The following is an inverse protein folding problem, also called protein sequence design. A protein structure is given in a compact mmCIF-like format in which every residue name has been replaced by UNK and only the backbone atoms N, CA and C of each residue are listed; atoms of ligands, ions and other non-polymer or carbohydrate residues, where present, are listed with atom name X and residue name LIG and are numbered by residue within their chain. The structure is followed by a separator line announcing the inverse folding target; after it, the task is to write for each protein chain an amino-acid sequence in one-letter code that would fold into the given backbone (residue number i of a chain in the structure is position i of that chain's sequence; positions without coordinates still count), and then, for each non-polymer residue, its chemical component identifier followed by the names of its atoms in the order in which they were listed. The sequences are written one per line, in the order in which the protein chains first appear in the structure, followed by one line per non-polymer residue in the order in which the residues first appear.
data_IF_622267891071
#
_entry.id   IF_622267891071
#
_cell.length_a   1.000
_cell.length_b   1.000
_cell.length_c   1.000
_cell.angle_alpha   90.00
_cell.angle_beta   90.00
_cell.angle_gamma   90.00
#
_symmetry.space_group_name_H-M   'P 1'
#
loop_
_entity.id
_entity.type
_entity.pdbx_description
1 polymer ?
#
# COMPACT_ATOMS: atom_id res chain seq x y z
N UNK A 1 30.99 -15.16 26.28
CA UNK A 1 32.54 -15.12 25.79
C UNK A 1 31.83 -15.84 24.64
N UNK A 2 32.19 -14.96 23.73
CA UNK A 2 32.45 -15.33 21.98
C UNK A 2 32.08 -16.43 21.32
N UNK A 3 31.23 -16.20 20.46
CA UNK A 3 31.30 -17.27 19.34
C UNK A 3 29.96 -16.56 18.58
N UNK A 4 29.75 -16.25 17.33
CA UNK A 4 28.96 -16.48 16.33
C UNK A 4 28.80 -14.60 15.93
N UNK A 5 29.66 -13.91 16.06
CA UNK A 5 29.40 -12.82 14.37
C UNK A 5 29.83 -13.62 13.52
N UNK A 6 28.96 -13.69 12.23
CA UNK A 6 29.14 -14.22 11.34
C UNK A 6 27.66 -14.00 10.55
N UNK A 7 27.12 -13.83 9.43
CA UNK A 7 25.93 -13.49 8.44
C UNK A 7 24.92 -12.39 8.72
N UNK A 8 25.86 -11.09 8.84
CA UNK A 8 25.28 -9.63 8.39
C UNK A 8 26.73 -8.76 7.62
N UNK A 9 26.70 -9.32 6.53
CA UNK A 9 27.32 -8.51 5.67
C UNK A 9 27.68 -9.40 3.97
N UNK A 10 26.64 -9.59 3.41
CA UNK A 10 26.43 -10.33 1.94
C UNK A 10 25.16 -9.32 1.11
N UNK A 11 24.76 -8.61 1.28
CA UNK A 11 23.75 -8.71 0.05
C UNK A 11 22.92 -6.93 0.47
N UNK A 12 24.32 -6.28 0.50
CA UNK A 12 23.59 -4.88 0.47
C UNK A 12 25.19 -3.95 -0.04
N UNK A 13 25.55 -4.22 -1.45
CA UNK A 13 26.92 -3.76 -1.98
C UNK A 13 26.75 -3.68 -3.34
N UNK A 14 25.86 -3.35 -4.20
CA UNK A 14 25.87 -3.05 -5.69
C UNK A 14 24.90 -1.83 -6.04
N UNK A 15 25.83 -1.01 -6.56
CA UNK A 15 24.96 0.61 -7.26
C UNK A 15 25.43 1.66 -6.36
N UNK A 16 26.50 1.84 -5.79
CA UNK A 16 26.97 3.37 -5.46
C UNK A 16 28.52 3.41 -6.38
N UNK A 17 28.91 4.31 -7.33
CA UNK A 17 29.93 4.75 -7.83
C UNK A 17 29.99 4.05 -9.47
N UNK A 18 29.50 5.05 -10.36
CA UNK A 18 30.65 5.82 -11.56
C UNK A 18 30.13 7.06 -11.48
N UNK A 19 30.78 8.15 -12.15
CA UNK A 19 32.17 8.43 -11.74
C UNK A 19 31.89 9.82 -11.62
N UNK A 20 33.19 10.63 -11.00
CA UNK A 20 33.57 12.03 -10.76
C UNK A 20 33.86 12.36 -12.78
N UNK A 21 33.55 13.82 -12.79
CA UNK A 21 34.99 14.15 -13.73
C UNK A 21 34.49 15.99 -13.22
N UNK A 22 35.56 16.41 -12.81
CA UNK A 22 35.71 17.71 -12.14
C UNK A 22 35.92 19.25 -13.25
N UNK A 23 35.25 20.05 -13.14
CA UNK A 23 35.36 21.94 -13.57
C UNK A 23 36.09 22.02 -14.58
N UNK A 24 35.55 23.31 -14.61
CA UNK A 24 35.79 24.62 -14.04
C UNK A 24 34.67 25.75 -14.32
N UNK A 25 34.79 26.65 -13.34
CA UNK A 25 33.83 27.79 -13.07
C UNK A 25 34.32 28.81 -14.72
N UNK A 26 33.10 29.43 -14.72
CA UNK A 26 33.38 30.93 -15.06
C UNK A 26 32.08 32.13 -14.93
N UNK A 27 32.35 32.87 -14.76
CA UNK A 27 31.87 34.18 -13.72
C UNK A 27 30.75 34.72 -14.66
N UNK A 28 29.45 35.31 -14.37
CA UNK A 28 28.26 36.55 -15.00
C UNK A 28 28.07 36.44 -15.95
N UNK A 29 27.11 36.90 -16.16
CA UNK A 29 26.35 38.05 -17.32
C UNK A 29 24.87 38.22 -16.97
N UNK A 30 24.59 39.36 -17.01
CA UNK A 30 22.76 39.93 -16.99
C UNK A 30 22.03 40.10 -17.59
N UNK A 31 21.07 40.21 -17.64
CA UNK A 31 19.83 40.73 -18.89
C UNK A 31 19.50 39.38 -20.10
N UNK A 32 18.24 39.74 -20.48
CA UNK A 32 17.47 39.66 -21.04
C UNK A 32 15.70 38.69 -21.23
N UNK A 33 14.72 39.36 -20.27
CA UNK A 33 13.53 38.96 -21.12
C UNK A 33 13.41 38.72 -22.41
N UNK A 34 12.84 37.72 -22.86
CA UNK A 34 11.82 37.55 -24.10
C UNK A 34 10.75 36.08 -23.78
N UNK A 35 9.58 36.90 -24.07
CA UNK A 35 8.82 36.12 -23.59
C UNK A 35 8.32 35.78 -25.26
N UNK A 36 8.30 34.01 -25.15
CA UNK A 36 8.50 33.57 -26.60
C UNK A 36 6.82 32.53 -26.23
N UNK A 37 5.97 32.62 -26.79
CA UNK A 37 4.60 32.03 -26.85
C UNK A 37 4.77 30.66 -27.25
N UNK A 38 5.19 29.64 -26.61
CA UNK A 38 5.24 27.91 -26.96
C UNK A 38 4.08 27.68 -27.28
N UNK A 39 3.72 26.86 -28.30
CA UNK A 39 2.57 26.19 -28.88
C UNK A 39 2.59 25.07 -28.11
N UNK A 40 1.40 24.42 -27.76
CA UNK A 40 1.14 22.65 -27.32
C UNK A 40 1.80 21.83 -27.49
N UNK A 41 2.60 21.26 -26.91
CA UNK A 41 3.93 20.96 -27.27
C UNK A 41 3.20 19.10 -27.26
N UNK A 42 2.59 18.64 -28.68
CA UNK A 42 2.22 17.44 -28.50
C UNK A 42 3.12 16.75 -28.28
N UNK A 43 4.14 16.49 -27.48
CA UNK A 43 5.13 15.08 -26.72
C UNK A 43 4.08 13.37 -27.02
N UNK A 44 4.45 12.93 -28.46
CA UNK A 44 4.51 11.34 -28.45
C UNK A 44 4.85 10.99 -27.64
N UNK A 45 4.71 10.36 -26.45
CA UNK A 45 5.42 9.13 -25.48
C UNK A 45 6.34 8.57 -26.41
N UNK A 46 7.46 8.27 -26.00
CA UNK A 46 8.10 7.34 -27.02
C UNK A 46 7.75 5.92 -25.72
N UNK A 47 8.02 5.18 -26.78
CA UNK A 47 7.63 3.98 -25.97
C UNK A 47 8.78 3.34 -25.30
N UNK A 48 9.07 2.92 -23.88
CA UNK A 48 10.09 2.00 -23.72
C UNK A 48 10.51 0.84 -23.92
N UNK A 49 11.72 0.15 -24.09
CA UNK A 49 12.55 -0.67 -23.71
C UNK A 49 11.26 -2.01 -24.18
N UNK A 50 12.14 -2.18 -25.71
CA UNK A 50 11.36 -3.91 -26.38
C UNK A 50 11.03 -5.02 -25.59
N UNK A 51 9.64 -5.18 -25.29
CA UNK A 51 8.99 -5.94 -24.86
C UNK A 51 9.19 -7.38 -24.75
N UNK A 52 9.38 -8.40 -23.72
CA UNK A 52 9.58 -9.90 -23.85
C UNK A 52 8.68 -10.36 -25.37
N UNK A 53 8.83 -10.95 -26.43
CA UNK A 53 8.13 -11.35 -27.04
C UNK A 53 6.83 -12.48 -26.41
N UNK A 54 5.67 -12.37 -26.48
CA UNK A 54 4.65 -13.02 -26.04
C UNK A 54 3.78 -13.55 -27.24
N UNK A 55 2.85 -14.14 -26.54
CA UNK A 55 1.58 -15.14 -27.33
C UNK A 55 0.55 -13.73 -26.88
N UNK A 56 0.04 -12.88 -28.11
CA UNK A 56 -0.83 -11.69 -27.95
C UNK A 56 -2.49 -11.84 -27.99
N UNK A 57 -3.39 -11.54 -27.90
CA UNK A 57 -4.35 -11.88 -28.31
C UNK A 57 -5.14 -10.60 -28.01
N UNK A 58 -6.19 -10.55 -29.03
CA UNK A 58 -7.09 -8.78 -28.62
C UNK A 58 -8.46 -9.18 -28.30
N UNK A 59 -8.76 -10.51 -28.32
CA UNK A 59 -10.18 -10.70 -27.67
C UNK A 59 -10.05 -11.48 -26.20
N UNK A 60 -10.87 -11.12 -25.58
CA UNK A 60 -10.61 -12.68 -24.14
C UNK A 60 -10.91 -13.68 -24.56
N UNK A 61 -12.15 -13.74 -25.57
CA UNK A 61 -12.42 -15.16 -25.88
C UNK A 61 -11.84 -16.40 -26.33
N UNK A 62 -10.22 -15.88 -27.00
CA UNK A 62 -9.24 -16.12 -27.34
C UNK A 62 -8.52 -16.67 -26.15
N UNK A 63 -8.95 -16.73 -25.27
CA UNK A 63 -8.04 -16.61 -23.66
C UNK A 63 -6.97 -18.11 -24.06
N UNK A 64 -7.51 -19.32 -24.79
CA UNK A 64 -6.74 -20.61 -24.36
C UNK A 64 -5.65 -20.08 -25.57
N UNK A 65 -5.74 -19.69 -26.91
CA UNK A 65 -4.91 -19.27 -27.27
C UNK A 65 -3.21 -18.62 -26.83
N UNK A 66 -3.31 -18.27 -25.06
CA UNK A 66 -2.29 -17.93 -24.75
C UNK A 66 -1.45 -18.51 -24.09
N UNK A 67 -2.26 -19.80 -24.05
CA UNK A 67 -1.05 -21.34 -23.17
C UNK A 67 -0.55 -21.10 -22.31
N UNK A 68 -1.21 -20.64 -21.42
CA UNK A 68 -0.88 -20.58 -19.75
C UNK A 68 -0.67 -21.52 -19.40
N UNK A 69 0.00 -21.68 -18.17
CA UNK A 69 0.85 -22.29 -17.66
C UNK A 69 -0.20 -22.60 -16.25
N UNK A 70 -0.87 -23.30 -15.56
CA UNK A 70 -1.65 -23.31 -14.71
C UNK A 70 -2.89 -23.19 -14.89
N UNK A 71 -3.81 -22.73 -13.70
CA UNK A 71 -5.28 -22.45 -13.46
C UNK A 71 -5.28 -21.10 -13.70
N UNK A 72 -5.77 -20.03 -14.26
CA UNK A 72 -5.93 -18.91 -14.34
C UNK A 72 -7.33 -18.10 -15.10
N UNK A 73 -8.34 -19.20 -14.43
CA UNK A 73 -9.47 -18.64 -14.25
C UNK A 73 -9.75 -17.52 -13.55
N UNK A 74 -9.06 -17.21 -12.11
CA UNK A 74 -9.53 -15.81 -11.47
C UNK A 74 -9.17 -14.80 -11.89
N UNK A 75 -7.79 -14.82 -13.18
CA UNK A 75 -7.13 -13.40 -13.56
C UNK A 75 -8.00 -13.31 -14.88
N UNK A 76 -8.78 -14.44 -15.88
CA UNK A 76 -9.62 -14.35 -16.72
C UNK A 76 -11.07 -13.40 -16.03
N UNK A 77 -11.58 -13.82 -15.21
CA UNK A 77 -12.81 -13.30 -14.05
C UNK A 77 -12.75 -11.95 -14.28
N UNK A 78 -11.49 -11.60 -13.38
CA UNK A 78 -11.04 -10.26 -13.50
C UNK A 78 -11.16 -9.11 -14.43
N UNK A 79 -10.17 -9.49 -15.31
CA UNK A 79 -10.28 -9.07 -16.83
C UNK A 79 -11.26 -8.88 -17.47
N UNK A 80 -12.28 -10.00 -17.21
CA UNK A 80 -13.57 -10.04 -18.17
C UNK A 80 -14.45 -9.17 -17.42
N UNK A 81 -14.17 -8.24 -16.10
CA UNK A 81 -15.21 -7.46 -15.74
C UNK A 81 -14.55 -6.24 -16.17
N UNK A 82 -13.99 -5.49 -16.33
CA UNK A 82 -13.65 -4.57 -17.53
C UNK A 82 -14.24 -4.68 -18.78
N UNK A 83 -14.27 -5.84 -19.35
CA UNK A 83 -14.23 -6.31 -20.23
C UNK A 83 -16.07 -6.40 -20.62
N UNK A 84 -16.61 -6.29 -19.66
CA UNK A 84 -18.36 -6.66 -19.16
C UNK A 84 -18.66 -8.25 -20.00
N UNK A 85 -17.72 -8.72 -19.86
CA UNK A 85 -17.96 -10.34 -19.65
C UNK A 85 -18.29 -11.32 -18.71
N UNK A 86 -17.40 -10.87 -17.60
CA UNK A 86 -17.72 -11.23 -16.25
C UNK A 86 -18.50 -10.02 -15.66
N UNK A 87 -19.35 -11.01 -14.50
CA UNK A 87 -20.22 -9.84 -13.62
C UNK A 87 -18.68 -9.01 -12.64
N UNK A 88 -19.12 -7.27 -12.56
CA UNK A 88 -18.18 -6.98 -11.61
C UNK A 88 -18.35 -7.31 -10.25
N UNK A 89 -17.16 -7.39 -9.38
CA UNK A 89 -17.06 -7.42 -8.17
C UNK A 89 -17.33 -6.02 -7.32
N UNK A 90 -17.31 -4.57 -8.01
CA UNK A 90 -17.86 -3.83 -7.46
C UNK A 90 -18.60 -2.51 -8.75
N UNK A 91 -19.93 -2.57 -8.44
CA UNK A 91 -20.47 -1.81 -9.60
C UNK A 91 -20.09 -0.64 -10.28
N UNK A 92 -18.91 -0.36 -9.59
CA UNK A 92 -18.56 1.08 -9.84
C UNK A 92 -17.28 0.45 -11.24
N UNK A 93 -17.00 -0.47 -11.40
CA UNK A 93 -16.23 -0.89 -12.29
C UNK A 93 -16.63 -1.07 -13.86
N UNK A 94 -18.42 -1.39 -13.66
CA UNK A 94 -18.99 -0.93 -14.79
C UNK A 94 -19.14 0.63 -15.45
N UNK A 95 -18.57 1.28 -14.44
CA UNK A 95 -18.35 2.66 -15.62
C UNK A 95 -17.26 3.45 -16.35
N UNK A 96 -16.21 1.72 -15.85
CA UNK A 96 -14.68 2.10 -16.81
C UNK A 96 -15.28 1.62 -18.48
N UNK A 97 -15.02 2.62 -19.26
CA UNK A 97 -15.14 1.91 -20.74
C UNK A 97 -13.99 1.77 -21.85
N UNK A 98 -13.79 1.34 -22.36
CA UNK A 98 -12.23 0.15 -22.62
C UNK A 98 -12.70 0.47 -24.14
N UNK A 99 -11.79 0.95 -24.77
CA UNK A 99 -12.22 0.82 -26.60
C UNK A 99 -11.37 0.45 -27.11
N UNK A 100 -10.01 0.17 -26.33
CA UNK A 100 -8.79 -0.85 -27.30
C UNK A 100 -8.61 -1.54 -26.00
N UNK A 101 -7.56 -2.74 -26.44
CA UNK A 101 -7.28 -3.71 -25.48
C UNK A 101 -6.37 -4.48 -26.59
N UNK A 102 -4.92 -5.43 -25.38
CA UNK A 102 -4.39 -6.67 -25.32
C UNK A 102 -4.14 -7.24 -24.11
N UNK A 103 -4.14 -8.42 -24.60
CA UNK A 103 -3.53 -9.31 -23.56
C UNK A 103 -2.89 -10.06 -23.68
N UNK A 104 -1.50 -10.20 -23.42
CA UNK A 104 0.06 -10.66 -23.75
C UNK A 104 0.50 -11.41 -22.71
N UNK A 105 0.82 -13.04 -22.82
CA UNK A 105 1.79 -13.70 -21.91
C UNK A 105 2.89 -14.16 -22.40
N UNK A 106 3.80 -13.39 -21.67
CA UNK A 106 5.09 -13.43 -21.78
C UNK A 106 5.69 -14.12 -20.58
N UNK A 107 6.81 -14.98 -20.83
CA UNK A 107 7.79 -14.84 -19.29
C UNK A 107 7.10 -15.72 -17.93
N UNK A 108 6.17 -16.13 -18.18
CA UNK A 108 4.99 -16.48 -17.21
C UNK A 108 4.19 -15.07 -16.39
N UNK A 109 4.39 -13.98 -17.08
CA UNK A 109 3.68 -13.10 -16.73
C UNK A 109 2.47 -12.73 -17.45
N UNK A 110 1.39 -12.64 -17.02
CA UNK A 110 0.08 -12.18 -17.91
C UNK A 110 -0.17 -10.38 -17.88
N UNK A 111 -0.12 -9.94 -19.30
CA UNK A 111 -0.26 -8.39 -19.72
C UNK A 111 -1.40 -7.99 -19.74
N UNK A 112 -2.26 -6.47 -19.28
CA UNK A 112 -3.50 -6.45 -20.01
C UNK A 112 -3.22 -4.90 -20.19
N UNK A 113 -2.81 -4.65 -21.34
CA UNK A 113 -3.23 -3.48 -21.54
C UNK A 113 -4.12 -2.85 -22.39
N UNK A 114 -4.83 -1.33 -22.11
CA UNK A 114 -6.19 -1.15 -22.38
C UNK A 114 -5.63 0.55 -22.35
N UNK A 115 -6.84 0.83 -23.19
CA UNK A 115 -7.44 2.53 -23.29
C UNK A 115 -8.59 2.71 -22.93
N UNK A 116 -8.50 2.97 -21.80
CA UNK A 116 -9.77 4.09 -20.96
C UNK A 116 -10.39 5.10 -21.92
N UNK A 117 -11.64 5.15 -22.22
CA UNK A 117 -11.75 6.47 -23.08
C UNK A 117 -12.89 6.90 -22.14
N UNK A 118 -13.37 6.84 -21.13
CA UNK A 118 -14.23 7.26 -20.17
C UNK A 118 -14.42 6.68 -19.04
N UNK A 119 -14.39 7.08 -18.00
CA UNK A 119 -14.39 6.44 -16.62
C UNK A 119 -15.67 7.08 -15.23
N UNK A 120 -15.86 6.35 -14.25
CA UNK A 120 -16.46 7.49 -13.28
C UNK A 120 -15.47 7.02 -12.38
N UNK A 121 -14.20 6.54 -12.12
CA UNK A 121 -13.75 6.61 -11.40
C UNK A 121 -12.55 7.16 -11.43
N UNK A 122 -12.16 8.09 -10.19
CA UNK A 122 -11.59 9.35 -10.42
C UNK A 122 -9.46 8.77 -10.19
N UNK A 123 -9.88 7.26 -9.39
CA UNK A 123 -8.27 6.70 -10.00
C UNK A 123 -7.94 5.53 -10.90
N UNK A 124 -9.28 5.72 -11.43
CA UNK A 124 -8.58 5.16 -13.24
C UNK A 124 -9.31 6.00 -14.48
N UNK A 125 -8.67 7.37 -14.14
CA UNK A 125 -9.29 8.39 -15.48
C UNK A 125 -9.08 7.91 -16.92
N UNK A 126 -9.67 8.80 -17.77
CA UNK A 126 -9.25 8.67 -19.48
C UNK A 126 -7.84 8.47 -19.71
N UNK A 127 -7.19 7.32 -20.37
CA UNK A 127 -5.94 7.06 -20.87
C UNK A 127 -5.35 6.27 -21.28
N UNK A 128 -4.17 5.61 -21.75
CA UNK A 128 -3.80 4.77 -22.26
C UNK A 128 -2.56 3.70 -21.15
N UNK A 129 -3.00 2.93 -20.34
CA UNK A 129 -2.41 1.70 -19.28
C UNK A 129 -1.68 0.89 -20.37
N UNK A 130 -0.96 0.87 -18.89
CA UNK A 130 0.20 -0.56 -19.30
C UNK A 130 0.43 -1.22 -18.40
N UNK A 131 -0.23 -2.50 -17.78
CA UNK A 131 -0.33 -3.27 -16.89
C UNK A 131 -0.12 -4.90 -16.56
N UNK A 132 1.00 -5.57 -15.43
CA UNK A 132 0.83 -6.95 -14.96
C UNK A 132 -0.14 -7.13 -14.33
N UNK A 133 -0.77 -8.44 -15.06
CA UNK A 133 -1.62 -8.83 -13.97
C UNK A 133 -1.13 -9.73 -12.94
N UNK A 134 -1.05 -9.33 -11.25
CA UNK A 134 -0.86 -10.50 -10.54
C UNK A 134 -1.61 -10.98 -9.73
N UNK A 135 -1.24 -12.16 -9.09
CA UNK A 135 -2.14 -12.51 -8.53
C UNK A 135 -1.28 -13.52 -7.15
N UNK A 136 0.22 -13.33 -7.00
CA UNK A 136 0.68 -13.76 -5.96
C UNK A 136 -0.40 -13.46 -4.47
N UNK A 137 -0.90 -12.30 -4.19
CA UNK A 137 -1.44 -11.51 -3.02
C UNK A 137 -2.98 -11.47 -3.82
N UNK A 138 -3.52 -12.02 -4.38
CA UNK A 138 -4.79 -11.99 -5.12
C UNK A 138 -4.71 -11.22 -6.39
N UNK A 139 -5.80 -11.38 -7.26
CA UNK A 139 -5.72 -10.74 -8.63
C UNK A 139 -5.76 -9.60 -8.59
N UNK A 140 -4.57 -8.58 -9.30
CA UNK A 140 -4.85 -7.05 -9.73
C UNK A 140 -3.81 -6.82 -10.88
N UNK A 141 -4.12 -5.45 -11.04
CA UNK A 141 -3.46 -4.83 -12.22
C UNK A 141 -2.53 -4.17 -11.62
N UNK A 142 -0.98 -4.07 -11.55
CA UNK A 142 -0.51 -3.83 -11.51
C UNK A 142 0.37 -2.69 -12.72
N UNK A 143 0.32 -1.80 -12.38
CA UNK A 143 0.87 -0.38 -13.25
C UNK A 143 2.04 -0.29 -13.51
N UNK A 144 2.67 -0.23 -14.77
CA UNK A 144 3.87 -0.53 -15.15
C UNK A 144 4.54 0.41 -15.83
N UNK A 145 3.63 1.59 -15.79
CA UNK A 145 4.04 3.17 -15.95
C UNK A 145 3.90 4.15 -15.06
N UNK A 146 2.89 5.38 -15.90
CA UNK A 146 2.12 6.14 -15.10
C UNK A 146 0.96 5.58 -13.92
N UNK A 147 1.52 4.91 -12.69
CA UNK A 147 0.04 4.48 -11.87
C UNK A 147 -0.62 5.56 -11.87
N UNK A 148 -2.29 5.48 -11.76
CA UNK A 148 -3.45 6.35 -12.10
C UNK A 148 -2.96 6.35 -10.48
N UNK A 149 -2.87 5.75 -9.33
CA UNK A 149 -3.49 5.68 -8.24
C UNK A 149 -2.08 5.76 -6.98
N UNK A 150 -0.93 6.13 -7.50
CA UNK A 150 0.08 6.46 -7.27
C UNK A 150 0.43 8.35 -6.41
N UNK A 151 0.37 8.68 -5.21
CA UNK A 151 0.12 9.81 -4.63
C UNK A 151 1.26 9.84 -3.32
N UNK A 152 2.33 8.76 -3.39
CA UNK A 152 2.84 8.27 -1.78
C UNK A 152 4.23 9.37 -2.33
N UNK A 153 4.31 9.31 -3.70
CA UNK A 153 6.59 9.57 -3.93
C UNK A 153 7.00 10.89 -2.77
N UNK A 154 6.07 11.78 -2.76
CA UNK A 154 6.54 12.87 -1.67
C UNK A 154 5.80 13.33 -0.47
N UNK A 155 5.70 11.96 0.28
CA UNK A 155 5.03 12.13 1.68
C UNK A 155 5.96 12.74 2.59
N UNK A 156 5.42 13.69 3.60
CA UNK A 156 6.23 14.55 4.43
C UNK A 156 6.88 13.99 5.65
N UNK A 157 6.44 12.52 6.05
CA UNK A 157 7.18 12.20 7.41
C UNK A 157 6.89 10.52 7.28
N UNK A 158 8.47 10.24 6.92
CA UNK A 158 8.91 9.11 7.02
C UNK A 158 8.29 8.26 8.65
N UNK A 159 8.33 8.98 9.65
CA UNK A 159 8.35 8.42 10.45
C UNK A 159 6.41 8.07 11.07
N UNK A 160 5.82 9.32 10.46
CA UNK A 160 4.13 8.84 10.09
C UNK A 160 3.95 7.20 9.74
N UNK A 161 4.84 7.71 8.31
CA UNK A 161 4.45 6.44 7.26
C UNK A 161 4.97 5.57 8.08
N UNK A 162 5.82 5.13 8.74
CA UNK A 162 6.34 3.42 9.79
C UNK A 162 5.35 3.53 10.31
N UNK A 163 4.72 4.43 11.73
CA UNK A 163 4.40 4.00 12.62
C UNK A 163 2.65 3.67 12.11
N UNK A 164 2.30 4.31 10.71
CA UNK A 164 0.56 3.83 10.03
C UNK A 164 0.60 2.50 9.57
N UNK A 165 2.01 2.08 8.62
CA UNK A 165 1.99 0.99 8.39
C UNK A 165 2.13 -0.50 9.86
N UNK A 166 3.20 -0.09 10.23
CA UNK A 166 2.91 -1.23 10.88
C UNK A 166 1.50 -1.22 11.90
N UNK A 167 1.07 0.08 12.10
CA UNK A 167 -0.44 0.28 12.77
C UNK A 167 -1.52 -0.34 12.43
N UNK A 168 -1.51 -0.76 10.52
CA UNK A 168 -2.23 -1.24 9.33
C UNK A 168 -1.67 -2.66 9.51
N UNK A 169 -0.49 -3.29 9.33
CA UNK A 169 -0.10 -4.60 9.16
C UNK A 169 -0.39 -5.19 10.19
N UNK A 170 -0.60 -4.59 11.88
CA UNK A 170 -0.50 -5.25 12.69
C UNK A 170 -2.19 -5.81 13.83
N UNK A 171 -2.56 -4.55 13.32
CA UNK A 171 -3.89 -4.73 13.91
C UNK A 171 -5.27 -5.02 12.58
N UNK A 172 -4.98 -4.57 11.06
CA UNK A 172 -6.02 -4.73 10.33
C UNK A 172 -6.61 -6.13 10.24
N UNK A 173 -5.64 -7.17 10.39
CA UNK A 173 -6.59 -8.92 10.38
C UNK A 173 -7.35 -8.76 10.95
N UNK A 174 -7.67 -8.13 12.54
CA UNK A 174 -8.10 -8.87 13.99
C UNK A 174 -9.41 -7.94 14.46
N UNK A 175 -10.06 -7.78 13.33
CA UNK A 175 -11.25 -6.51 13.95
C UNK A 175 -11.04 -5.56 14.65
N UNK A 176 -10.36 -5.13 14.01
CA UNK A 176 -9.89 -3.44 14.78
C UNK A 176 -10.44 -2.59 13.95
N UNK A 177 -10.92 -2.68 12.92
CA UNK A 177 -11.59 -1.36 12.06
C UNK A 177 -12.21 -0.30 12.59
N UNK A 178 -12.07 -0.41 14.24
CA UNK A 178 -12.34 0.69 15.05
C UNK A 178 -11.41 2.27 14.68
N UNK A 179 -11.05 2.30 13.84
CA UNK A 179 -10.70 3.76 13.29
C UNK A 179 -10.41 4.59 14.61
N UNK A 180 -9.84 4.43 15.59
CA UNK A 180 -9.16 5.12 16.84
C UNK A 180 -10.33 4.72 17.88
N UNK A 181 -11.29 4.21 18.17
CA UNK A 181 -11.78 3.63 18.86
C UNK A 181 -11.87 2.00 19.66
N UNK A 182 -10.28 2.22 20.67
CA UNK A 182 -10.04 1.08 21.53
C UNK A 182 -11.22 0.61 22.07
N UNK A 183 -12.21 -0.23 21.03
CA UNK A 183 -12.85 -1.36 21.97
C UNK A 183 -12.70 -2.53 22.93
N UNK A 184 -13.40 -3.33 23.23
CA UNK A 184 -12.75 -4.37 24.29
C UNK A 184 -11.84 -5.23 24.19
N UNK A 185 -10.64 -4.95 22.99
CA UNK A 185 -9.16 -5.33 22.80
C UNK A 185 -8.33 -4.46 22.45
N UNK A 186 -6.79 -4.58 23.19
CA UNK A 186 -5.95 -3.45 22.91
C UNK A 186 -5.36 -3.51 21.98
N UNK A 187 -4.26 -2.64 20.88
CA UNK A 187 -3.72 -3.06 19.86
C UNK A 187 -2.50 -3.91 20.35
N UNK A 188 -2.76 -5.43 20.80
CA UNK A 188 -1.50 -5.92 21.35
C UNK A 188 -0.33 -6.50 20.41
N UNK A 189 -0.63 -6.69 19.11
CA UNK A 189 0.90 -6.54 17.93
C UNK A 189 1.02 -4.95 17.66
N UNK A 190 0.64 -4.17 17.98
CA UNK A 190 1.35 -3.38 16.78
C UNK A 190 2.10 -2.80 18.75
N UNK A 191 1.45 -2.65 19.24
CA UNK A 191 2.48 -2.01 20.51
C UNK A 191 3.93 -2.86 20.65
N UNK A 192 3.71 -4.14 20.72
CA UNK A 192 4.93 -5.18 21.03
C UNK A 192 5.55 -5.25 19.94
N UNK A 193 5.23 -4.83 18.53
CA UNK A 193 6.21 -4.87 17.30
C UNK A 193 6.92 -3.62 17.18
N UNK A 194 5.99 -2.58 17.43
CA UNK A 194 6.32 -1.01 16.96
C UNK A 194 7.60 -0.57 18.18
N UNK A 195 7.06 -1.31 19.48
CA UNK A 195 7.74 -0.33 20.77
C UNK A 195 8.56 -1.48 21.48
N UNK A 196 8.62 -2.71 21.06
CA UNK A 196 9.39 -3.68 22.03
C UNK A 196 10.77 -3.58 21.20
N UNK A 197 12.07 -4.01 22.18
CA UNK A 197 13.27 -4.55 21.29
C UNK A 197 12.91 -6.56 20.85
N UNK A 198 11.98 -6.56 21.34
CA UNK A 198 11.71 -8.44 20.44
C UNK A 198 10.45 -8.45 20.29
N UNK A 199 10.44 -9.76 20.24
CA UNK A 199 8.94 -10.61 20.13
C UNK A 199 7.70 -10.48 21.54
N UNK A 200 8.32 -9.85 22.70
CA UNK A 200 7.78 -10.14 23.64
C UNK A 200 7.86 -8.82 24.58
N UNK A 201 7.11 -8.38 25.44
CA UNK A 201 7.15 -7.13 26.21
C UNK A 201 6.44 -7.48 27.56
N UNK A 202 6.99 -6.97 28.81
CA UNK A 202 6.88 -6.97 29.85
C UNK A 202 5.35 -7.32 30.10
N UNK A 203 4.20 -7.33 30.93
CA UNK A 203 2.82 -6.70 31.30
C UNK A 203 3.17 -5.60 31.40
N UNK A 204 4.10 -5.22 32.37
CA UNK A 204 3.94 -3.95 33.29
C UNK A 204 4.62 -2.79 31.50
N UNK A 205 5.46 -3.29 30.93
CA UNK A 205 6.16 -2.36 29.83
C UNK A 205 4.99 -2.06 28.87
N UNK A 206 4.10 -3.45 28.61
CA UNK A 206 2.94 -3.05 27.95
C UNK A 206 1.65 -2.23 28.23
N UNK A 207 1.73 -2.24 29.89
CA UNK A 207 0.30 -1.31 30.14
C UNK A 207 1.39 0.18 30.14
N UNK A 208 2.13 0.37 30.50
CA UNK A 208 2.91 1.70 30.67
C UNK A 208 3.13 2.53 29.07
N UNK A 209 3.46 1.11 27.64
CA UNK A 209 3.02 1.98 26.44
C UNK A 209 2.37 2.02 25.78
N UNK A 210 1.22 1.26 26.22
CA UNK A 210 -0.38 1.45 26.15
C UNK A 210 -0.73 2.87 26.37
N UNK A 211 -0.56 3.00 27.75
CA UNK A 211 -1.22 4.63 28.50
C UNK A 211 -0.53 5.87 27.83
N UNK A 212 0.57 5.48 27.47
CA UNK A 212 1.27 6.70 26.84
C UNK A 212 0.82 6.71 25.65
N UNK A 213 1.65 5.77 24.56
CA UNK A 213 1.12 5.83 22.73
C UNK A 213 -0.11 5.63 22.60
N UNK A 214 -1.04 5.46 23.53
CA UNK A 214 -2.88 5.08 23.00
C UNK A 214 -3.59 5.55 23.71
N UNK A 215 -3.19 6.41 25.20
CA UNK A 215 -4.53 6.82 26.28
C UNK A 215 -4.98 6.03 26.26
N UNK A 216 -4.59 4.73 26.50
CA UNK A 216 -5.04 3.65 27.58
C UNK A 216 -4.92 2.95 28.98
N UNK A 217 -5.50 3.28 29.83
CA UNK A 217 -5.52 3.07 30.96
C UNK A 217 -4.02 2.04 31.77
N UNK A 218 -3.24 2.44 31.85
CA UNK A 218 -2.29 1.23 32.91
C UNK A 218 -2.95 0.18 33.73
N UNK A 219 -3.73 0.64 34.19
CA UNK A 219 -4.86 -0.13 35.74
C UNK A 219 -5.88 -1.02 34.66
N UNK A 220 -6.45 -0.49 33.16
CA UNK A 220 -7.58 -1.11 32.69
C UNK A 220 -7.22 -3.06 33.00
N UNK A 221 -8.47 -3.69 33.01
CA UNK A 221 -8.44 -5.22 33.12
C UNK A 221 -8.27 -5.53 31.17
N UNK A 222 -7.07 -6.29 31.27
CA UNK A 222 -6.79 -7.06 29.72
C UNK A 222 -7.22 -7.97 29.54
N UNK A 223 -7.75 -8.44 28.46
CA UNK A 223 -8.29 -9.46 28.19
C UNK A 223 -6.91 -10.74 27.74
N UNK A 224 -7.27 -11.95 28.16
CA UNK A 224 -5.68 -12.62 28.05
C UNK A 224 -5.24 -13.31 26.68
N UNK A 225 -5.61 -12.72 25.67
CA UNK A 225 -5.45 -13.45 24.38
C UNK A 225 -4.20 -13.24 23.63
N UNK A 226 -3.13 -12.76 24.40
CA UNK A 226 -1.35 -12.69 24.19
C UNK A 226 -0.70 -12.52 25.38
N UNK A 227 -1.29 -12.59 26.47
CA UNK A 227 -0.30 -12.84 28.11
C UNK A 227 -0.05 -14.06 28.28
N UNK A 228 1.34 -14.56 28.85
CA UNK A 228 1.27 -15.35 29.45
C UNK A 228 2.89 -15.09 30.40
N UNK A 229 3.12 -16.22 31.27
CA UNK A 229 4.10 -16.54 31.93
C UNK A 229 5.36 -17.15 31.08
N UNK A 230 6.70 -16.06 30.49
CA UNK A 230 7.88 -16.71 30.30
C UNK A 230 8.32 -18.05 30.67
N UNK A 231 9.26 -18.52 30.25
CA UNK A 231 10.73 -19.26 30.98
C UNK A 231 10.70 -19.32 32.48
N UNK A 232 10.95 -17.92 32.04
CA UNK A 232 12.28 -17.14 33.21
C UNK A 232 10.78 -16.69 34.99
N UNK A 233 9.08 -16.93 34.30
CA UNK A 233 8.66 -16.66 34.97
C UNK A 233 7.50 -15.35 35.37
N UNK A 234 7.85 -14.73 34.16
CA UNK A 234 7.63 -12.97 33.91
C UNK A 234 6.76 -13.15 33.33
N UNK A 235 5.50 -12.40 33.59
CA UNK A 235 4.26 -12.06 32.87
C UNK A 235 4.70 -11.19 31.28
N UNK A 236 4.31 -11.67 30.31
CA UNK A 236 4.64 -10.91 29.15
C UNK A 236 4.00 -11.09 28.08
N UNK A 237 3.39 -10.04 27.01
CA UNK A 237 2.45 -10.15 26.15
C UNK A 237 3.43 -10.46 25.00
N UNK A 238 3.01 -11.67 24.28
CA UNK A 238 3.80 -11.02 22.39
C UNK A 238 3.33 -11.11 21.94
N UNK A 239 3.95 -10.15 20.57
CA UNK A 239 3.30 -9.77 19.33
C UNK A 239 3.35 -10.99 18.29
N UNK A 240 2.32 -11.53 17.77
CA UNK A 240 2.38 -12.50 16.96
C UNK A 240 2.46 -11.73 15.70
N UNK A 241 3.09 -12.28 14.35
CA UNK A 241 3.08 -11.83 13.14
C UNK A 241 1.49 -12.01 12.68
N UNK A 242 1.27 -10.51 12.37
CA UNK A 242 0.13 -10.58 11.26
C UNK A 242 0.38 -10.31 10.30
N UNK A 243 0.01 -11.37 8.80
CA UNK A 243 0.31 -11.23 7.78
C UNK A 243 -0.50 -10.89 6.53
N UNK A 244 -1.54 -9.75 6.89
CA UNK A 244 -2.38 -9.21 6.11
C UNK A 244 -2.11 -7.90 5.63
N UNK A 245 -2.11 -7.55 4.51
CA UNK A 245 -1.88 -6.20 3.82
C UNK A 245 -3.38 -5.40 3.69
N UNK A 246 -3.81 -4.05 4.41
CA UNK A 246 -4.62 -3.59 3.56
C UNK A 246 -4.12 -2.88 2.60
N UNK A 247 -4.57 -2.26 1.29
CA UNK A 247 -4.71 -1.52 0.45
C UNK A 247 -4.56 -0.04 0.76
N UNK A 248 -3.63 0.68 1.00
CA UNK A 248 -4.07 2.11 1.40
C UNK A 248 -2.69 3.22 0.69
N UNK A 249 -3.01 4.62 0.92
CA UNK A 249 -2.17 5.17 -0.06
C UNK A 249 -2.23 6.52 1.02
N UNK A 250 -1.08 7.15 1.27
CA UNK A 250 -1.26 8.56 2.12
C UNK A 250 -1.41 9.45 1.14
N UNK A 251 -2.38 10.60 0.98
CA UNK A 251 -3.28 11.21 0.45
C UNK A 251 -3.23 12.45 1.49
N UNK A 252 -2.56 12.97 1.85
CA UNK A 252 -2.57 14.76 2.83
C UNK A 252 -1.34 14.44 4.00
N UNK A 253 -1.07 15.59 4.50
CA UNK A 253 -0.15 15.23 5.60
C UNK A 253 -0.20 17.15 6.16
N UNK A 254 -0.56 17.54 7.12
CA UNK A 254 -0.41 18.77 7.58
C UNK A 254 0.44 18.83 9.43
N UNK A 255 1.00 19.42 9.72
CA UNK A 255 1.33 19.63 11.09
C UNK A 255 0.69 21.23 11.83
N UNK A 256 0.33 20.90 12.85
CA UNK A 256 -0.28 22.43 13.78
C UNK A 256 0.24 21.82 15.30
N UNK A 257 0.73 23.14 16.08
CA UNK A 257 1.50 22.46 17.07
C UNK A 257 2.11 21.54 17.68
N UNK A 258 3.25 21.04 16.47
CA UNK A 258 3.71 19.71 16.57
C UNK A 258 2.85 18.71 16.66
N UNK A 259 1.41 18.77 16.13
CA UNK A 259 0.83 16.84 16.03
C UNK A 259 1.04 17.49 14.34
N UNK A 260 1.35 16.06 13.80
CA UNK A 260 1.02 15.59 12.75
C UNK A 260 -0.29 14.74 12.11
N UNK A 261 -1.16 15.63 11.64
CA UNK A 261 -2.33 15.18 10.68
C UNK A 261 -1.88 14.34 9.46
N UNK A 262 -2.03 13.18 9.48
CA UNK A 262 -1.75 12.22 8.32
C UNK A 262 -3.16 11.75 7.58
N UNK A 263 -3.24 12.00 6.91
CA UNK A 263 -4.81 11.19 5.85
C UNK A 263 -4.30 9.93 5.11
N UNK A 264 -5.25 9.02 5.17
CA UNK A 264 -4.79 7.75 4.37
C UNK A 264 -5.91 7.08 3.77
N UNK A 265 -6.15 7.15 2.60
CA UNK A 265 -7.60 6.44 1.68
C UNK A 265 -7.31 5.09 2.04
N UNK A 266 -7.83 4.37 1.94
CA UNK A 266 -8.23 2.47 1.89
C UNK A 266 -8.57 2.57 0.51
N UNK A 267 -8.60 1.43 -0.31
CA UNK A 267 -8.43 1.03 -1.04
C UNK A 267 -9.44 -0.46 -0.74
N UNK A 268 -10.63 -1.09 -1.45
CA UNK A 268 -11.34 -2.30 -1.30
C UNK A 268 -10.96 -3.17 -1.82
N UNK A 269 -10.20 -3.07 -3.02
CA UNK A 269 -9.20 -3.87 -3.83
C UNK A 269 -7.57 -3.68 -3.66
N UNK A 270 -6.99 -4.54 -4.08
CA UNK A 270 -5.23 -4.14 -4.22
C UNK A 270 -5.30 -4.12 -5.65
N UNK A 271 -5.92 -3.61 -6.52
CA UNK A 271 -5.57 -2.80 -7.64
C UNK A 271 -5.74 -1.02 -6.70
N UNK A 272 -6.32 -0.93 -5.75
CA UNK A 272 -6.40 0.24 -5.99
C UNK A 272 -6.70 1.16 -6.21
N UNK A 273 -8.46 0.79 -7.25
CA UNK A 273 -9.42 1.57 -7.88
C UNK A 273 -10.72 1.80 -7.05
N UNK A 274 -10.67 0.69 -6.29
CA UNK A 274 -12.31 1.32 -5.30
C UNK A 274 -12.25 1.81 -4.25
N UNK A 275 -12.17 2.62 -4.04
CA UNK A 275 -12.12 3.74 -2.64
C UNK A 275 -12.77 2.72 -1.35
N UNK A 276 -12.26 2.91 -0.18
CA UNK A 276 -12.81 2.32 0.83
C UNK A 276 -12.57 3.41 2.01
N UNK A 277 -12.48 3.62 3.30
CA UNK A 277 -12.44 4.80 4.02
C UNK A 277 -11.47 5.60 3.93
N UNK A 278 -11.74 6.97 4.32
CA UNK A 278 -10.79 7.91 4.23
C UNK A 278 -10.39 7.88 5.83
N UNK A 279 -9.13 8.36 6.59
CA UNK A 279 -8.95 8.28 7.57
C UNK A 279 -7.93 9.15 7.86
N UNK A 280 -8.13 9.55 9.34
CA UNK A 280 -7.00 10.95 9.39
C UNK A 280 -6.09 10.13 10.56
N UNK A 281 -5.30 9.96 10.54
CA UNK A 281 -4.41 9.85 11.93
C UNK A 281 -3.41 11.03 12.69
N UNK A 282 -3.73 11.56 13.42
CA UNK A 282 -3.02 12.22 13.98
C UNK A 282 -1.89 11.90 15.39
N UNK A 283 -0.95 12.05 15.02
CA UNK A 283 0.62 11.76 15.74
C UNK A 283 1.19 12.58 16.19
N UNK A 284 1.43 12.84 17.78
CA UNK A 284 2.27 13.49 18.16
C UNK A 284 3.54 13.73 18.18
N UNK A 285 4.28 14.96 18.10
CA UNK A 285 5.63 14.99 17.77
C UNK A 285 6.87 14.00 18.85
N UNK A 286 6.37 12.98 19.87
CA UNK A 286 6.58 12.10 20.20
C UNK A 286 6.68 10.41 19.65
N UNK A 287 5.99 10.77 18.15
CA UNK A 287 5.53 9.48 18.07
C UNK A 287 4.23 8.51 18.60
N UNK A 288 3.15 9.45 19.12
CA UNK A 288 2.34 8.86 19.69
C UNK A 288 1.24 8.91 18.95
N UNK A 289 0.50 8.02 19.16
CA UNK A 289 -0.99 7.96 18.07
C UNK A 289 -1.82 8.27 18.88
N UNK A 290 -2.57 9.47 18.95
CA UNK A 290 -3.28 10.66 19.29
C UNK A 290 -4.70 10.09 19.16
N UNK A 291 -4.65 9.71 18.40
CA UNK A 291 -6.32 9.13 17.78
C UNK A 291 -6.68 9.02 16.48
N UNK A 292 -7.74 8.17 15.51
CA UNK A 292 -7.49 8.44 14.38
C UNK A 292 -10.11 8.80 14.22
N UNK A 293 -9.34 9.25 12.76
CA UNK A 293 -10.65 10.28 12.88
C UNK A 293 -11.42 9.43 11.16
N UNK A 294 -12.53 8.92 11.32
CA UNK A 294 -12.79 8.80 10.02
C UNK A 294 -13.65 9.94 9.10
N UNK A 295 -13.22 10.48 8.15
CA UNK A 295 -13.44 11.44 7.26
C UNK A 295 -14.54 11.18 6.54
N UNK A 296 -14.77 9.94 5.93
CA UNK A 296 -15.47 9.28 4.77
C UNK A 296 -15.71 7.59 5.23
N UNK A 297 -16.83 7.42 5.21
CA UNK A 297 -16.94 6.14 5.80
C UNK A 297 -17.46 5.68 4.15
N UNK A 298 -17.24 4.75 3.58
CA UNK A 298 -17.28 3.98 2.28
C UNK A 298 -18.08 2.45 2.93
N UNK A 299 -18.96 2.33 1.76
CA UNK A 299 -19.82 0.87 1.96
C UNK A 299 -18.83 -0.32 1.49
N UNK A 300 -17.82 0.04 1.41
CA UNK A 300 -17.22 -1.28 1.42
C UNK A 300 -15.66 -1.15 2.49
N UNK A 301 -15.67 -2.23 2.98
CA UNK A 301 -14.30 -2.91 3.72
C UNK A 301 -13.20 -2.67 2.67
N UNK A 302 -11.64 -2.25 3.64
CA UNK A 302 -10.49 -2.46 2.99
C UNK A 302 -10.50 -3.68 2.59
N UNK A 303 -9.40 -3.99 1.31
CA UNK A 303 -9.09 -5.28 0.79
C UNK A 303 -8.22 -5.80 2.27
N UNK A 304 -8.62 -7.14 1.80
CA UNK A 304 -8.33 -8.21 2.70
C UNK A 304 -8.32 -8.35 4.27
N UNK A 305 -9.72 -7.28 4.15
CA UNK A 305 -10.61 -7.55 5.77
C UNK A 305 -11.56 -8.74 5.85
N UNK A 306 -10.81 -9.98 6.37
CA UNK A 306 -11.39 -10.88 6.70
C UNK A 306 -12.74 -10.37 7.76
N UNK A 307 -14.12 -10.37 7.57
CA UNK A 307 -15.32 -10.42 8.54
C UNK A 307 -15.37 -12.35 8.48
N UNK A 308 -14.42 -12.35 9.61
CA UNK A 308 -14.93 -13.69 10.65
C UNK A 308 -13.63 -14.09 11.41
N UNK A 309 -13.81 -14.30 13.19
CA UNK A 309 -13.99 -15.01 13.61
C UNK A 309 -15.39 -14.54 14.93
N UNK A 310 -16.60 -14.80 13.96
CA UNK A 310 -18.51 -14.79 14.92
C UNK A 310 -18.26 -15.80 15.35
N UNK A 311 -17.91 -16.66 16.05
CA UNK A 311 -18.34 -17.76 17.27
C UNK A 311 -17.99 -17.52 18.65
#
# INVERSE_FOLDING_TARGET
MRTRIILLAALLCAFLLVGCAQTPIETSEVTTETTTETAPDTSASTPPATEPAGIVIHDIRDWDALHLTGDRSEAYAFIGQFLGVSAPTFPELATVQISDYTIRYAENTLYFDFTVTASGLDTLPPGDYRTEVDWDFGVMLRFLEDDPTVTDEDFPCEDCRGLIGDFVMFEHRWNFPDYGTWGTREPENFIVWHYSDGLEMTLADYAATAERVLGIPADRERREGFAYINKDGVAVVSGGMSGFHAAYRFVGHSVTDGVHSTTVQYFADNSYLIKSHLVEYRIGADGELLGTTVLNRSAYEPWDMIEEWTD
#
